data_IF_569338840618
#
_entry.id   IF_569338840618
#
_cell.length_a   1.000
_cell.length_b   1.000
_cell.length_c   1.000
_cell.angle_alpha   90.00
_cell.angle_beta   90.00
_cell.angle_gamma   90.00
#
_symmetry.space_group_name_H-M   'P 1'
#
loop_
_entity.id
_entity.type
_entity.pdbx_description
1 polymer ?
#
# COMPACT_ATOMS: atom_id res chain seq x y z
N UNK A 1 52.89 -30.09 49.69
CA UNK A 1 53.27 -29.59 48.47
C UNK A 1 52.67 -29.36 46.88
N UNK A 2 51.65 -30.14 46.95
CA UNK A 2 51.07 -30.46 45.70
C UNK A 2 49.78 -29.49 45.56
N UNK A 3 48.67 -29.01 46.51
CA UNK A 3 47.54 -28.84 46.89
C UNK A 3 47.53 -27.35 46.54
N UNK A 4 48.65 -26.59 47.02
CA UNK A 4 48.90 -24.90 46.99
C UNK A 4 48.76 -24.64 45.19
N UNK A 5 49.38 -25.44 44.49
CA UNK A 5 49.92 -25.12 42.97
C UNK A 5 48.41 -25.22 42.21
N UNK A 6 47.44 -26.59 42.78
CA UNK A 6 46.35 -26.90 41.92
C UNK A 6 45.43 -25.55 42.33
N UNK A 7 45.00 -24.99 43.12
CA UNK A 7 44.27 -23.85 43.62
C UNK A 7 44.80 -22.60 43.32
N UNK A 8 46.52 -22.41 43.24
CA UNK A 8 46.56 -21.28 41.92
C UNK A 8 46.25 -21.19 40.82
N UNK A 9 46.51 -22.67 40.02
CA UNK A 9 45.72 -22.95 38.56
C UNK A 9 44.20 -22.60 38.03
N UNK A 10 43.83 -22.80 39.40
CA UNK A 10 42.44 -22.55 39.05
C UNK A 10 41.41 -21.20 39.20
N UNK A 11 42.46 -20.07 39.90
CA UNK A 11 42.04 -18.89 40.84
C UNK A 11 42.52 -17.96 38.87
N UNK A 12 43.96 -18.56 38.37
CA UNK A 12 44.14 -18.10 37.21
C UNK A 12 43.24 -18.14 35.81
N UNK A 13 42.53 -19.53 35.55
CA UNK A 13 41.71 -20.03 34.73
C UNK A 13 40.26 -18.92 35.16
N UNK A 14 39.80 -19.31 36.36
CA UNK A 14 38.29 -18.28 36.54
C UNK A 14 38.32 -17.02 36.37
N UNK A 15 39.67 -16.40 36.34
CA UNK A 15 39.97 -14.91 36.12
C UNK A 15 39.79 -14.39 34.60
N UNK A 16 40.40 -15.70 34.14
CA UNK A 16 40.89 -15.90 33.08
C UNK A 16 39.02 -15.80 31.89
N UNK A 17 38.22 -16.88 32.60
CA UNK A 17 36.94 -17.12 32.17
C UNK A 17 35.92 -16.28 32.39
N UNK A 18 36.34 -15.11 33.47
CA UNK A 18 35.39 -14.09 33.55
C UNK A 18 35.72 -12.95 32.45
N UNK A 19 37.20 -12.76 32.50
CA UNK A 19 37.42 -11.67 31.25
C UNK A 19 36.45 -12.23 30.18
N UNK A 20 36.32 -13.15 29.61
CA UNK A 20 35.94 -13.48 28.27
C UNK A 20 34.60 -13.46 28.71
N UNK A 21 33.59 -13.73 29.96
CA UNK A 21 32.30 -13.90 30.01
C UNK A 21 31.97 -12.10 29.79
N UNK A 22 33.08 -11.45 30.69
CA UNK A 22 32.71 -10.03 30.32
C UNK A 22 32.56 -9.19 28.97
N UNK A 23 33.95 -9.86 28.31
CA UNK A 23 34.14 -9.56 26.74
C UNK A 23 32.78 -9.73 25.96
N UNK A 24 32.03 -11.05 26.12
CA UNK A 24 31.23 -11.97 25.37
C UNK A 24 29.80 -10.88 25.93
N UNK A 25 29.98 -10.50 27.39
CA UNK A 25 28.39 -9.58 27.35
C UNK A 25 28.26 -8.00 27.25
N UNK A 26 29.93 -7.69 27.30
CA UNK A 26 30.54 -6.53 26.42
C UNK A 26 29.85 -6.45 25.13
N UNK A 27 30.11 -7.75 23.81
CA UNK A 27 29.61 -7.69 22.90
C UNK A 27 28.59 -7.69 21.99
N UNK A 28 27.45 -8.92 22.94
CA UNK A 28 26.33 -8.85 23.40
C UNK A 28 25.16 -7.54 23.19
N UNK A 29 26.42 -6.86 24.08
CA UNK A 29 25.13 -5.37 24.44
C UNK A 29 25.68 -4.10 23.52
N UNK A 30 26.58 -4.46 23.07
CA UNK A 30 27.57 -3.69 21.69
C UNK A 30 26.40 -4.08 20.68
N UNK A 31 26.36 -5.17 20.26
CA UNK A 31 25.27 -5.35 19.05
C UNK A 31 24.06 -4.82 19.27
N UNK A 32 23.14 -5.55 20.85
CA UNK A 32 21.80 -4.87 20.78
C UNK A 32 21.99 -3.46 20.53
N UNK A 33 22.62 -2.70 20.94
CA UNK A 33 22.58 -1.08 20.85
C UNK A 33 22.88 -0.64 19.35
N UNK A 34 23.47 -1.24 18.74
CA UNK A 34 23.42 -1.33 17.44
C UNK A 34 22.38 -1.51 16.43
N UNK A 35 21.79 -2.67 16.94
CA UNK A 35 20.46 -2.73 16.14
C UNK A 35 19.34 -1.87 16.45
N UNK A 36 19.37 -1.34 17.95
CA UNK A 36 18.63 -0.39 18.56
C UNK A 36 18.85 1.08 17.71
N UNK A 37 19.94 1.61 17.43
CA UNK A 37 20.60 2.68 16.92
C UNK A 37 20.19 2.37 15.34
N UNK A 38 20.35 1.60 14.67
CA UNK A 38 20.05 0.95 13.25
C UNK A 38 18.03 1.19 12.99
N UNK A 39 17.27 0.75 13.73
CA UNK A 39 16.23 0.53 13.97
C UNK A 39 15.16 1.72 14.14
N UNK A 40 15.99 2.98 14.95
CA UNK A 40 15.84 4.17 15.00
C UNK A 40 16.25 5.07 14.14
N UNK A 41 17.21 4.47 13.72
CA UNK A 41 17.83 5.63 12.41
C UNK A 41 16.81 5.45 11.40
N UNK A 42 16.29 3.86 10.96
CA UNK A 42 15.23 3.78 9.87
C UNK A 42 14.09 4.19 10.08
N UNK A 43 13.42 4.68 11.53
CA UNK A 43 12.40 5.28 11.72
C UNK A 43 12.36 6.57 11.46
N UNK A 44 13.30 7.69 11.57
CA UNK A 44 13.54 8.52 11.24
C UNK A 44 13.68 9.17 9.45
N UNK A 45 14.04 7.94 8.73
CA UNK A 45 14.55 8.10 7.60
C UNK A 45 13.18 7.85 6.86
N UNK A 46 11.90 6.83 7.55
CA UNK A 46 10.84 6.29 7.16
C UNK A 46 10.06 7.86 7.21
N UNK A 47 9.89 8.72 8.91
CA UNK A 47 9.28 9.58 9.09
C UNK A 47 9.27 10.67 8.01
N UNK A 48 10.25 11.09 6.90
CA UNK A 48 10.47 11.46 6.09
C UNK A 48 9.35 11.00 4.44
N UNK A 49 8.87 10.10 4.77
CA UNK A 49 7.64 9.79 3.96
C UNK A 49 6.25 9.86 4.94
N UNK A 50 5.96 10.72 5.18
CA UNK A 50 4.97 10.91 5.71
C UNK A 50 3.02 10.48 5.56
N UNK A 51 2.95 9.33 6.18
CA UNK A 51 1.27 9.06 6.21
C UNK A 51 1.37 8.97 7.63
N UNK A 52 -0.15 9.77 7.94
CA UNK A 52 -0.65 9.57 9.10
C UNK A 52 -1.91 8.44 8.91
N UNK A 53 -1.29 7.61 9.93
CA UNK A 53 -1.75 5.92 9.57
C UNK A 53 -3.10 5.99 10.67
N UNK A 54 -3.83 6.50 9.70
CA UNK A 54 -5.31 6.25 10.59
C UNK A 54 -5.87 4.63 10.56
N UNK A 55 -5.84 3.80 11.69
CA UNK A 55 -5.89 2.79 12.43
C UNK A 55 -7.31 1.96 11.43
N UNK A 56 -7.01 1.22 10.25
CA UNK A 56 -7.97 0.46 10.10
C UNK A 56 -9.02 -0.49 10.51
N UNK A 57 -8.78 -0.32 11.69
CA UNK A 57 -10.10 -1.57 12.04
C UNK A 57 -10.96 -0.88 12.73
N UNK A 58 -11.36 0.31 12.87
CA UNK A 58 -12.51 1.11 13.21
C UNK A 58 -13.39 1.09 12.97
N UNK A 59 -13.69 0.91 11.41
CA UNK A 59 -14.93 0.88 10.69
C UNK A 59 -15.19 -0.62 10.15
N UNK A 60 -14.43 -2.01 10.27
CA UNK A 60 -15.05 -3.27 10.50
C UNK A 60 -15.79 -3.58 11.18
N UNK A 61 -15.89 -2.92 12.49
CA UNK A 61 -17.06 -3.27 13.93
C UNK A 61 -18.42 -3.19 13.05
N UNK A 62 -18.75 -2.33 11.78
CA UNK A 62 -20.13 -1.65 12.03
C UNK A 62 -20.28 -2.67 10.25
N UNK A 63 -19.94 -3.50 9.82
CA UNK A 63 -20.41 -4.00 8.10
C UNK A 63 -20.28 -3.39 7.32
N UNK A 64 -19.40 -2.29 7.92
CA UNK A 64 -19.70 -1.04 6.55
C UNK A 64 -17.58 -1.36 6.11
N UNK A 65 -17.46 -1.83 4.55
CA UNK A 65 -16.63 -1.83 3.82
C UNK A 65 -16.16 -0.08 3.07
N UNK A 66 -15.34 -0.09 4.15
CA UNK A 66 -14.37 1.90 3.78
C UNK A 66 -13.36 1.10 2.76
N UNK A 67 -14.37 2.13 1.61
CA UNK A 67 -13.20 1.95 0.02
C UNK A 67 -12.80 3.25 0.50
N UNK A 68 -11.38 3.63 0.59
CA UNK A 68 -10.53 4.89 1.10
C UNK A 68 -9.72 4.54 -0.11
N UNK A 69 -10.28 5.56 -1.02
CA UNK A 69 -9.70 6.34 -2.12
C UNK A 69 -8.63 7.07 -1.56
N UNK A 70 -7.08 6.60 -1.48
CA UNK A 70 -6.05 7.20 -1.44
C UNK A 70 -5.94 8.23 -2.47
N UNK A 71 -5.90 9.51 -1.68
CA UNK A 71 -5.98 10.64 -2.87
C UNK A 71 -4.08 10.96 -3.49
N UNK A 72 -4.23 11.21 -4.26
CA UNK A 72 -2.83 10.69 -4.84
C UNK A 72 -2.29 11.84 -4.39
N UNK A 73 -2.81 13.43 -4.45
CA UNK A 73 -2.46 14.53 -4.42
C UNK A 73 -2.01 14.87 -5.71
N UNK A 74 -1.21 16.25 -5.77
CA UNK A 74 -0.55 16.51 -6.92
C UNK A 74 1.10 15.59 -7.14
N UNK A 75 0.96 14.97 -8.50
CA UNK A 75 1.73 14.18 -8.68
C UNK A 75 3.03 14.54 -8.42
N UNK A 76 4.45 14.28 -8.24
CA UNK A 76 5.44 14.58 -7.97
C UNK A 76 6.07 14.99 -9.49
N UNK A 77 6.45 16.03 -9.71
CA UNK A 77 7.06 16.56 -11.19
C UNK A 77 7.48 15.54 -12.15
N UNK A 78 7.62 14.26 -11.18
CA UNK A 78 9.10 13.24 -11.77
C UNK A 78 7.53 12.40 -12.62
N UNK A 79 6.62 11.99 -11.80
CA UNK A 79 5.63 11.04 -12.45
C UNK A 79 4.69 12.52 -13.44
N UNK A 80 5.15 13.47 -13.47
CA UNK A 80 4.14 14.49 -14.98
C UNK A 80 5.05 14.39 -15.60
N UNK A 81 4.64 12.44 -16.32
CA UNK A 81 5.18 12.57 -17.58
C UNK A 81 5.11 13.82 -18.51
N UNK A 82 5.79 13.60 -19.43
CA UNK A 82 6.34 15.35 -20.43
C UNK A 82 5.72 13.67 -21.99
N UNK A 83 4.89 14.19 -21.87
CA UNK A 83 3.75 13.01 -22.62
C UNK A 83 4.04 13.92 -24.36
N UNK A 84 4.15 13.27 -25.26
CA UNK A 84 3.57 13.70 -26.78
C UNK A 84 2.67 13.66 -26.89
N UNK A 85 1.77 14.60 -28.16
CA UNK A 85 0.29 15.26 -28.43
C UNK A 85 -0.44 13.45 -28.73
N UNK A 86 0.54 12.88 -29.17
CA UNK A 86 0.22 11.18 -29.83
C UNK A 86 0.13 10.39 -28.87
N UNK A 87 0.88 10.33 -27.89
CA UNK A 87 0.52 9.63 -26.65
C UNK A 87 -0.32 9.78 -26.13
N UNK A 88 -0.50 11.28 -25.71
CA UNK A 88 -1.69 11.90 -24.79
C UNK A 88 -3.29 11.75 -25.39
N UNK A 89 -3.31 11.36 -27.26
CA UNK A 89 -4.27 11.07 -27.93
C UNK A 89 -4.56 9.72 -28.11
N UNK A 90 -3.59 8.58 -27.86
CA UNK A 90 -3.56 7.26 -28.17
C UNK A 90 -5.36 6.19 -28.27
N UNK A 91 -5.77 7.12 -27.13
CA UNK A 91 -7.10 6.93 -26.40
C UNK A 91 -7.14 5.05 -27.25
N UNK A 92 -6.68 4.21 -27.18
CA UNK A 92 -6.65 2.81 -27.09
C UNK A 92 -7.66 1.74 -27.00
N UNK A 93 -8.90 2.49 -26.70
CA UNK A 93 -9.90 1.85 -26.82
C UNK A 93 -10.47 0.62 -27.13
N UNK A 94 -10.30 -0.45 -26.63
CA UNK A 94 -10.10 -1.59 -26.66
C UNK A 94 -11.11 -2.44 -25.38
N UNK A 95 -12.46 -2.44 -25.39
CA UNK A 95 -13.32 -2.69 -24.47
C UNK A 95 -13.46 -4.66 -24.62
N UNK A 96 -13.52 -5.12 -23.61
CA UNK A 96 -13.17 -6.66 -23.61
C UNK A 96 -14.63 -6.83 -22.80
N UNK A 97 -15.44 -7.55 -23.63
CA UNK A 97 -16.93 -8.15 -23.31
C UNK A 97 -16.52 -9.03 -21.61
N UNK A 98 -17.45 -8.34 -20.96
CA UNK A 98 -17.28 -8.67 -19.24
C UNK A 98 -16.71 -8.24 -18.48
N UNK A 99 -15.61 -7.37 -18.73
CA UNK A 99 -14.79 -7.01 -17.79
C UNK A 99 -15.43 -5.37 -17.39
N UNK A 100 -14.99 -5.63 -15.69
CA UNK A 100 -15.95 -4.13 -15.43
C UNK A 100 -17.32 -4.42 -14.92
N UNK A 101 -18.68 -4.83 -15.67
CA UNK A 101 -19.78 -5.54 -15.50
C UNK A 101 -20.04 -5.80 -14.25
N UNK A 102 -21.31 -5.63 -13.84
CA UNK A 102 -22.06 -5.35 -12.86
C UNK A 102 -20.74 -4.53 -11.21
N UNK A 103 -19.99 -3.82 -12.01
CA UNK A 103 -19.22 -2.86 -11.40
C UNK A 103 -18.09 -3.68 -10.52
N UNK A 104 -17.56 -4.97 -10.56
CA UNK A 104 -16.82 -5.99 -10.80
C UNK A 104 -15.27 -5.16 -11.04
N UNK A 105 -14.80 -5.60 -10.42
CA UNK A 105 -12.84 -5.30 -10.36
C UNK A 105 -12.08 -5.75 -11.54
N UNK A 106 -11.71 -4.99 -12.17
CA UNK A 106 -10.70 -5.42 -13.39
C UNK A 106 -9.34 -5.70 -12.68
N UNK A 107 -8.75 -6.86 -12.90
CA UNK A 107 -7.08 -6.84 -12.90
C UNK A 107 -6.35 -7.16 -13.79
N UNK A 108 -5.40 -6.64 -13.77
CA UNK A 108 -4.10 -6.26 -14.87
C UNK A 108 -3.15 -7.01 -14.97
N UNK A 109 -2.40 -7.57 -16.02
CA UNK A 109 -1.00 -7.85 -16.00
C UNK A 109 -0.17 -7.66 -15.49
N UNK A 110 1.01 -7.70 -15.21
CA UNK A 110 2.47 -6.83 -14.76
C UNK A 110 2.54 -6.04 -16.14
N UNK A 111 2.62 -6.21 -17.30
CA UNK A 111 3.13 -4.93 -17.97
C UNK A 111 1.98 -4.11 -18.54
N UNK A 112 0.62 -4.55 -17.71
CA UNK A 112 -0.55 -3.63 -18.14
C UNK A 112 -0.55 -2.38 -16.86
N UNK A 113 -0.71 -3.40 -15.78
CA UNK A 113 -0.09 -2.18 -14.50
C UNK A 113 1.15 -1.26 -14.58
N UNK A 114 2.05 -1.60 -15.54
CA UNK A 114 3.53 -0.76 -15.53
C UNK A 114 2.40 0.25 -16.16
N UNK A 115 1.90 0.21 -17.17
CA UNK A 115 1.71 1.20 -18.59
C UNK A 115 0.05 2.11 -17.19
N UNK A 116 -0.78 1.50 -16.70
CA UNK A 116 -1.56 2.09 -15.76
C UNK A 116 -1.06 3.03 -15.28
N UNK A 117 0.46 2.60 -14.39
CA UNK A 117 1.02 3.75 -13.71
C UNK A 117 1.93 4.69 -14.59
N UNK A 118 2.12 4.43 -15.62
CA UNK A 118 2.93 5.27 -16.46
C UNK A 118 1.96 6.10 -16.99
N UNK A 119 0.21 6.06 -17.10
CA UNK A 119 -0.49 6.89 -17.92
C UNK A 119 -1.21 7.22 -16.53
N UNK A 120 -1.60 6.86 -15.65
CA UNK A 120 -2.04 7.80 -14.46
C UNK A 120 -1.95 9.25 -14.72
N UNK A 121 -0.63 9.88 -14.63
CA UNK A 121 -0.37 10.52 -14.68
C UNK A 121 -1.02 12.14 -15.86
N UNK A 122 -2.01 11.39 -16.57
CA UNK A 122 -2.91 12.00 -17.66
C UNK A 122 -3.98 12.64 -16.96
N UNK A 123 -4.61 11.49 -16.60
CA UNK A 123 -6.06 11.42 -15.85
C UNK A 123 -6.41 11.33 -14.39
N UNK A 124 -5.48 11.36 -13.87
CA UNK A 124 -5.11 10.65 -12.34
C UNK A 124 -6.31 9.49 -12.02
N UNK A 125 -6.64 8.52 -13.22
CA UNK A 125 -7.46 7.64 -12.83
C UNK A 125 -6.52 6.46 -13.82
N UNK A 126 -6.95 4.91 -13.70
CA UNK A 126 -6.30 4.11 -14.63
C UNK A 126 -6.71 4.08 -16.17
N UNK A 127 -6.48 5.02 -16.87
CA UNK A 127 -6.87 5.13 -18.32
C UNK A 127 -6.71 3.05 -19.24
N UNK A 128 -5.81 2.24 -18.74
CA UNK A 128 -5.26 0.99 -18.71
C UNK A 128 -6.76 0.28 -18.92
N UNK A 129 -7.28 0.43 -17.79
CA UNK A 129 -8.69 -0.52 -17.33
C UNK A 129 -9.89 0.68 -18.02
N UNK A 130 -9.69 1.49 -17.66
CA UNK A 130 -10.82 2.44 -18.49
C UNK A 130 -11.01 1.92 -20.09
N UNK A 131 -10.13 1.99 -20.67
CA UNK A 131 -10.20 1.59 -22.15
C UNK A 131 -10.58 0.20 -22.28
N UNK A 132 -10.43 -0.94 -21.76
CA UNK A 132 -11.14 -1.99 -21.66
C UNK A 132 -12.69 -2.19 -20.95
N UNK A 133 -13.03 -1.08 -20.54
CA UNK A 133 -14.45 -1.33 -19.84
C UNK A 133 -14.98 -0.99 -20.52
N UNK A 134 -16.49 -1.67 -20.93
CA UNK A 134 -17.37 -1.02 -21.78
C UNK A 134 -17.68 0.00 -21.58
N UNK A 135 -18.44 0.98 -22.35
CA UNK A 135 -18.73 2.24 -22.43
C UNK A 135 -20.29 1.80 -21.83
N UNK A 136 -21.30 0.85 -22.13
CA UNK A 136 -22.53 0.65 -21.96
C UNK A 136 -22.52 -0.59 -20.92
N UNK A 137 -21.17 -0.60 -19.64
CA UNK A 137 -21.36 -1.97 -19.08
C UNK A 137 -22.56 -1.48 -17.85
N UNK A 138 -22.78 -2.91 -16.81
CA UNK A 138 -24.18 -2.83 -16.04
C UNK A 138 -23.46 -2.55 -15.00
N UNK A 139 -23.98 -2.18 -13.96
CA UNK A 139 -23.93 -1.89 -12.49
C UNK A 139 -24.69 -3.06 -11.45
N UNK A 140 -24.27 -3.34 -10.63
CA UNK A 140 -25.46 -3.83 -9.44
C UNK A 140 -25.72 -2.73 -8.42
N UNK A 141 -27.79 -3.04 -8.27
CA UNK A 141 -28.25 -2.06 -7.15
C UNK A 141 -28.02 -2.33 -6.55
N UNK A 142 -27.08 -1.69 -5.42
CA UNK A 142 -26.64 -1.50 -4.11
C UNK A 142 -27.81 -0.71 -3.32
N UNK A 143 -28.45 -0.08 -3.98
CA UNK A 143 -29.49 0.90 -3.60
C UNK A 143 -30.18 0.13 -2.34
N UNK A 144 -30.78 1.13 -1.17
CA UNK A 144 -31.55 0.94 -0.30
C UNK A 144 -32.95 0.44 -0.55
N UNK A 145 -33.13 -0.99 -0.01
CA UNK A 145 -34.87 -1.99 -0.43
C UNK A 145 -35.99 -0.09 -0.35
N UNK A 146 -36.05 0.77 0.39
CA UNK A 146 -37.06 1.75 0.81
C UNK A 146 -37.10 2.44 -0.86
N UNK A 147 -35.58 2.98 -1.24
CA UNK A 147 -35.36 3.67 -2.77
C UNK A 147 -35.96 3.11 -3.71
N UNK A 148 -35.84 1.43 -3.97
CA UNK A 148 -36.48 0.75 -4.83
C UNK A 148 -38.08 0.80 -4.62
N UNK A 149 -38.57 1.53 -3.82
CA UNK A 149 -40.23 2.10 -3.57
C UNK A 149 -40.54 2.91 -3.98
N UNK A 150 -39.50 3.66 -4.02
CA UNK A 150 -39.76 5.13 -4.23
C UNK A 150 -41.12 5.51 -5.28
N UNK A 151 -41.56 6.44 -5.55
CA UNK A 151 -42.93 6.85 -6.66
C UNK A 151 -42.11 8.37 -7.38
N UNK A 152 -42.16 8.32 -8.09
CA UNK A 152 -41.86 10.33 -8.25
C UNK A 152 -43.16 10.32 -9.50
N UNK A 153 -43.67 11.45 -8.99
CA UNK A 153 -44.61 12.10 -10.23
C UNK A 153 -44.28 12.07 -11.44
N UNK A 154 -44.76 11.53 -12.09
CA UNK A 154 -44.86 11.96 -13.60
C UNK A 154 -44.75 13.12 -14.07
N UNK A 155 -43.12 12.88 -14.45
CA UNK A 155 -42.96 14.33 -15.31
C UNK A 155 -43.47 13.91 -16.56
N UNK A 156 -44.77 14.89 -16.60
CA UNK A 156 -45.24 14.61 -18.08
C UNK A 156 -44.15 15.45 -19.24
N UNK A 157 -43.62 14.47 -19.93
CA UNK A 157 -42.90 14.58 -21.29
C UNK A 157 -43.94 14.52 -22.34
N UNK A 158 -44.54 15.52 -22.78
CA UNK A 158 -45.31 15.86 -23.75
C UNK A 158 -44.24 16.28 -24.86
N UNK A 159 -42.78 15.48 -25.07
CA UNK A 159 -41.96 15.55 -25.88
C UNK A 159 -41.79 14.50 -26.62
N UNK A 160 -42.17 14.69 -28.15
CA UNK A 160 -41.98 13.62 -29.10
C UNK A 160 -43.31 12.77 -29.28
N UNK A 161 -44.96 13.48 -29.70
CA UNK A 161 -45.14 12.81 -30.43
C UNK A 161 -44.46 12.98 -31.84
#
# INVERSE_FOLDING_TARGET
MQFDALIGYRRRRIRKAFLVLLFVIAFLACWFFLTVLILTAQEKLFDQSGENFVEPTSYTRRGVQVVVGHYNGNLPAEKRANLTEEQLNANNFAPIAGVGDGGRPVNLNDDEDRLADDTFGINQFNLVVSDKIALNRTLQDVRNPHCRKKTYPGFYFDVLK
#
